data_IF_276400303459
#
_entry.id   IF_276400303459
#
_cell.length_a   1.000
_cell.length_b   1.000
_cell.length_c   1.000
_cell.angle_alpha   90.00
_cell.angle_beta   90.00
_cell.angle_gamma   90.00
#
_symmetry.space_group_name_H-M   'P 1'
#
loop_
_entity.id
_entity.type
_entity.pdbx_description
1 polymer ?
#
# COMPACT_ATOMS: atom_id res chain seq x y z
N UNK A 1 5.31 -21.39 3.78
CA UNK A 1 4.04 -21.01 4.29
C UNK A 1 3.53 -22.69 4.19
N UNK A 2 2.22 -22.54 5.07
CA UNK A 2 1.25 -23.54 4.85
C UNK A 2 0.07 -23.33 3.85
N UNK A 3 -0.32 -23.65 3.07
CA UNK A 3 -2.45 -23.35 2.73
C UNK A 3 -2.60 -22.87 3.97
N UNK A 4 -3.36 -21.50 3.59
CA UNK A 4 -4.01 -20.79 4.57
C UNK A 4 -3.24 -19.95 5.28
N UNK A 5 -2.09 -19.51 5.03
CA UNK A 5 -1.06 -18.33 5.59
C UNK A 5 -0.90 -17.14 5.05
N UNK A 6 -1.00 -16.16 5.40
CA UNK A 6 -0.71 -14.47 4.59
C UNK A 6 0.18 -13.23 5.15
N UNK A 7 0.73 -12.87 4.54
CA UNK A 7 1.83 -11.84 5.43
C UNK A 7 0.85 -10.68 5.72
N UNK A 8 0.89 -10.65 7.28
CA UNK A 8 0.14 -9.14 7.47
C UNK A 8 1.54 -8.07 7.74
N UNK A 9 1.02 -7.11 7.25
CA UNK A 9 1.81 -5.91 7.33
C UNK A 9 1.60 -4.90 8.78
N UNK A 10 2.03 -4.04 9.33
CA UNK A 10 1.33 -3.10 10.60
C UNK A 10 2.84 -2.03 10.33
N UNK A 11 2.32 -1.12 10.55
CA UNK A 11 2.76 0.64 10.58
C UNK A 11 3.09 0.40 12.07
N UNK A 12 3.86 1.17 12.86
CA UNK A 12 4.31 1.26 13.97
C UNK A 12 5.00 2.52 14.03
N UNK A 13 4.90 3.81 13.86
CA UNK A 13 5.66 5.22 13.64
C UNK A 13 6.59 4.94 12.22
N UNK A 14 7.96 4.86 13.23
CA UNK A 14 8.93 5.23 12.20
C UNK A 14 9.59 3.53 11.55
N UNK A 15 8.53 2.98 11.84
CA UNK A 15 8.91 1.15 10.89
C UNK A 15 7.50 -0.04 10.89
N UNK A 16 7.96 -0.73 10.09
CA UNK A 16 7.10 -1.81 9.74
C UNK A 16 7.10 -3.07 10.79
N UNK A 17 6.59 -3.75 10.67
CA UNK A 17 6.42 -5.12 11.13
C UNK A 17 5.67 -6.29 10.49
N UNK A 18 6.10 -6.76 9.59
CA UNK A 18 5.56 -8.15 8.68
C UNK A 18 5.38 -9.27 9.41
N UNK A 19 4.63 -10.38 9.36
CA UNK A 19 4.56 -11.40 10.38
C UNK A 19 3.60 -11.88 9.61
N UNK A 20 3.59 -13.31 8.98
CA UNK A 20 2.80 -14.39 9.23
C UNK A 20 1.47 -14.71 10.01
N UNK A 21 0.30 -14.43 9.42
CA UNK A 21 -0.89 -14.51 9.90
C UNK A 21 -1.61 -15.44 9.31
N UNK A 22 -2.66 -16.26 9.96
CA UNK A 22 -3.81 -17.08 9.51
C UNK A 22 -4.83 -16.33 8.55
N UNK A 23 -5.48 -16.95 7.60
CA UNK A 23 -5.95 -16.25 6.72
C UNK A 23 -7.45 -15.36 7.42
N UNK A 24 -7.61 -13.81 7.15
CA UNK A 24 -8.57 -13.20 7.32
C UNK A 24 -8.31 -12.74 8.98
N UNK A 25 -6.93 -13.27 10.01
CA UNK A 25 -6.56 -12.81 11.34
C UNK A 25 -5.74 -12.00 11.31
N UNK A 26 -6.02 -10.15 11.80
CA UNK A 26 -4.75 -9.56 12.24
C UNK A 26 -3.74 -10.40 13.65
N UNK A 27 -3.68 -11.65 14.22
CA UNK A 27 -3.05 -11.95 15.13
C UNK A 27 -1.96 -12.57 14.12
N UNK A 28 -0.74 -12.65 14.26
CA UNK A 28 0.45 -12.83 14.03
C UNK A 28 0.17 -14.98 14.37
N UNK A 29 0.41 -15.37 13.90
CA UNK A 29 0.77 -16.97 13.94
C UNK A 29 2.44 -17.39 14.48
N UNK A 30 2.75 -18.83 14.78
CA UNK A 30 4.21 -18.63 15.22
C UNK A 30 5.27 -18.97 13.93
N UNK A 31 6.23 -17.99 14.05
CA UNK A 31 6.83 -17.59 12.82
C UNK A 31 7.64 -16.30 12.43
N UNK A 32 8.28 -16.25 11.38
CA UNK A 32 9.57 -15.11 11.53
C UNK A 32 8.44 -13.94 11.36
N UNK A 33 8.90 -12.60 12.06
CA UNK A 33 8.58 -11.15 12.28
C UNK A 33 9.73 -10.33 11.65
N UNK A 34 9.35 -9.59 10.89
CA UNK A 34 10.52 -8.97 10.48
C UNK A 34 10.22 -7.29 10.74
N UNK A 35 11.29 -6.79 11.53
CA UNK A 35 10.88 -5.28 12.01
C UNK A 35 11.93 -4.44 10.83
N UNK A 36 11.03 -3.55 10.44
CA UNK A 36 11.68 -3.10 8.70
C UNK A 36 11.33 -1.11 9.24
N UNK A 37 12.59 -0.63 9.04
CA UNK A 37 13.01 0.96 9.38
C UNK A 37 12.92 1.20 7.49
N UNK A 38 11.88 1.85 7.17
CA UNK A 38 11.94 2.47 5.72
C UNK A 38 12.87 3.46 5.34
N UNK A 39 13.06 4.33 6.13
CA UNK A 39 14.13 5.86 6.61
C UNK A 39 15.48 5.58 6.73
N UNK A 40 15.72 4.03 6.75
CA UNK A 40 17.51 4.07 7.15
C UNK A 40 17.25 2.55 6.31
N UNK A 41 16.34 1.97 5.68
CA UNK A 41 16.68 0.44 5.29
C UNK A 41 16.84 -0.62 5.88
N UNK A 42 16.80 -0.58 7.19
CA UNK A 42 17.22 -1.38 7.75
C UNK A 42 16.33 -2.35 8.47
N UNK A 43 16.19 -3.82 8.14
CA UNK A 43 15.70 -4.91 8.54
C UNK A 43 15.95 -5.69 9.74
N UNK A 44 15.29 -6.23 10.75
CA UNK A 44 15.33 -7.55 11.89
C UNK A 44 14.59 -8.37 12.22
N UNK A 45 15.24 -9.65 12.00
CA UNK A 45 14.44 -10.37 12.54
C UNK A 45 13.87 -11.12 13.68
N UNK A 46 13.12 -11.88 13.83
CA UNK A 46 13.24 -12.62 14.99
C UNK A 46 11.59 -13.80 14.52
N UNK A 47 11.79 -14.88 15.45
CA UNK A 47 10.55 -15.80 15.27
C UNK A 47 9.49 -15.06 16.48
N UNK A 48 8.44 -14.77 15.81
CA UNK A 48 7.43 -15.04 17.10
C UNK A 48 7.01 -16.20 17.42
N UNK A 49 6.76 -16.94 18.95
CA UNK A 49 5.92 -18.01 19.18
C UNK A 49 5.06 -17.78 20.51
N UNK A 50 3.71 -17.62 20.06
CA UNK A 50 2.79 -17.42 20.91
C UNK A 50 2.69 -18.65 21.76
N UNK A 51 3.23 -18.29 23.27
CA UNK A 51 3.13 -18.64 24.82
C UNK A 51 1.94 -18.56 25.42
N UNK A 52 1.03 -18.96 25.37
CA UNK A 52 0.01 -18.98 26.70
C UNK A 52 0.15 -18.99 28.07
N UNK A 53 0.40 -18.51 28.93
CA UNK A 53 1.06 -18.49 30.16
C UNK A 53 2.11 -18.25 30.72
N UNK A 54 2.53 -17.18 29.87
CA UNK A 54 4.00 -15.98 30.62
C UNK A 54 3.56 -15.53 31.86
N UNK A 55 2.89 -15.95 32.44
CA UNK A 55 2.80 -15.17 33.94
C UNK A 55 3.64 -15.31 35.09
N UNK A 56 4.58 -16.10 34.63
CA UNK A 56 5.80 -16.30 36.11
C UNK A 56 6.99 -15.49 35.56
N UNK A 57 7.24 -14.86 36.34
CA UNK A 57 8.85 -13.63 36.68
C UNK A 57 10.22 -14.69 37.19
N UNK A 58 9.97 -15.75 37.64
CA UNK A 58 10.86 -16.50 38.31
C UNK A 58 11.47 -17.48 37.05
N UNK A 59 11.08 -17.64 36.42
CA UNK A 59 10.94 -18.64 35.35
C UNK A 59 12.45 -18.65 35.03
N UNK A 60 13.46 -19.71 35.17
CA UNK A 60 14.96 -19.46 34.37
C UNK A 60 14.40 -19.08 33.43
N UNK A 61 14.30 -19.24 31.94
CA UNK A 61 14.10 -18.97 30.75
C UNK A 61 13.77 -17.38 30.56
N UNK A 62 13.58 -16.35 31.71
CA UNK A 62 13.82 -15.02 31.61
C UNK A 62 15.09 -14.22 31.64
N UNK A 63 15.46 -13.82 30.10
CA UNK A 63 16.50 -13.23 29.49
C UNK A 63 16.96 -11.96 30.69
N UNK A 64 18.07 -11.81 31.07
CA UNK A 64 18.58 -11.05 32.17
C UNK A 64 18.40 -9.70 31.28
N UNK A 65 18.76 -9.48 29.67
CA UNK A 65 18.36 -8.49 28.97
C UNK A 65 16.91 -7.85 28.86
N UNK A 66 16.07 -8.99 28.52
CA UNK A 66 14.65 -9.04 28.72
C UNK A 66 14.24 -8.03 30.26
N UNK A 67 14.51 -8.22 31.36
CA UNK A 67 14.70 -7.80 32.78
C UNK A 67 15.05 -6.33 32.58
N UNK A 68 16.53 -5.80 31.33
CA UNK A 68 16.60 -4.66 31.25
C UNK A 68 15.87 -3.58 30.64
N UNK A 69 14.76 -4.07 29.67
CA UNK A 69 13.61 -3.23 29.12
C UNK A 69 12.52 -3.38 29.67
N UNK A 70 12.49 -4.20 30.60
CA UNK A 70 11.38 -4.33 31.33
C UNK A 70 10.90 -3.38 32.92
N UNK A 71 12.12 -3.63 32.88
CA UNK A 71 12.38 -2.39 34.50
C UNK A 71 11.97 -1.09 34.48
N UNK A 72 11.91 -0.45 33.01
CA UNK A 72 11.50 1.12 32.99
C UNK A 72 9.99 1.39 32.93
N UNK A 73 9.45 0.93 33.88
CA UNK A 73 8.09 1.78 33.93
C UNK A 73 7.08 1.64 33.50
N UNK A 74 7.23 0.81 32.67
CA UNK A 74 5.54 1.08 31.25
C UNK A 74 4.63 -0.71 31.90
N UNK A 75 3.47 0.17 32.18
CA UNK A 75 2.52 -0.64 32.91
C UNK A 75 1.52 -1.43 31.60
N UNK A 76 2.62 -1.85 30.36
CA UNK A 76 1.09 -2.92 29.91
C UNK A 76 1.46 -3.95 30.37
N UNK A 77 0.17 -4.81 30.49
CA UNK A 77 0.16 -5.93 31.03
C UNK A 77 0.58 -7.02 29.98
N UNK A 78 1.18 -7.00 29.10
CA UNK A 78 2.05 -7.92 28.51
C UNK A 78 3.30 -8.24 28.79
N UNK A 79 3.30 -9.68 28.92
CA UNK A 79 4.45 -10.19 29.15
C UNK A 79 5.10 -11.05 28.23
N UNK A 80 6.80 -10.24 28.34
CA UNK A 80 7.24 -11.31 26.86
C UNK A 80 8.54 -11.62 27.11
N UNK A 81 8.83 -13.02 26.76
CA UNK A 81 10.63 -13.59 27.08
C UNK A 81 11.24 -13.27 25.31
N UNK A 82 12.45 -12.94 25.61
CA UNK A 82 13.58 -12.94 24.48
C UNK A 82 14.36 -14.11 24.85
N UNK A 83 14.31 -15.21 23.85
CA UNK A 83 15.03 -16.53 23.76
C UNK A 83 15.62 -16.88 22.97
N UNK A 84 16.93 -17.67 22.74
CA UNK A 84 17.89 -17.65 21.58
C UNK A 84 16.85 -18.55 20.10
N UNK A 85 15.97 -18.54 20.69
CA UNK A 85 14.85 -18.94 19.42
C UNK A 85 13.76 -18.31 19.43
N UNK A 86 13.19 -17.04 19.86
CA UNK A 86 12.74 -15.72 19.09
C UNK A 86 12.21 -15.11 20.61
N UNK A 87 11.22 -14.34 20.05
CA UNK A 87 10.31 -13.63 20.62
C UNK A 87 8.86 -14.70 21.47
N UNK A 88 8.72 -14.88 22.68
CA UNK A 88 7.54 -15.17 23.46
C UNK A 88 6.88 -14.39 24.16
N UNK A 89 5.49 -13.88 23.98
CA UNK A 89 4.65 -13.13 24.25
C UNK A 89 3.19 -13.71 24.54
N UNK A 90 2.63 -13.55 26.21
CA UNK A 90 1.20 -13.82 26.64
C UNK A 90 0.31 -13.49 25.96
N UNK A 91 0.23 -12.23 25.54
CA UNK A 91 -0.68 -11.97 23.79
C UNK A 91 -0.22 -12.08 22.77
N UNK A 92 -1.16 -13.02 22.05
CA UNK A 92 -0.81 -13.80 20.88
C UNK A 92 -1.42 -12.29 19.93
N UNK A 93 -1.92 -11.28 20.08
CA UNK A 93 -2.49 -10.28 19.46
C UNK A 93 -1.51 -9.43 19.48
N UNK A 94 -1.91 -8.71 17.82
CA UNK A 94 -0.33 -7.99 16.95
C UNK A 94 -0.26 -7.00 17.69
N UNK A 95 -1.20 -6.55 18.74
CA UNK A 95 -0.84 -4.97 19.61
C UNK A 95 0.20 -5.41 20.57
N UNK A 96 -0.32 -7.21 21.10
CA UNK A 96 0.92 -7.26 22.05
C UNK A 96 2.67 -7.04 21.06
N UNK A 97 2.79 -7.46 20.06
CA UNK A 97 4.07 -7.26 18.99
C UNK A 97 4.31 -6.23 19.31
N UNK A 98 3.64 -4.86 18.51
CA UNK A 98 3.76 -3.70 18.73
C UNK A 98 4.56 -3.18 19.73
N UNK A 99 3.66 -3.49 21.18
CA UNK A 99 3.98 -3.04 22.68
C UNK A 99 5.78 -3.78 22.75
N UNK A 100 6.04 -4.82 22.48
CA UNK A 100 7.11 -5.56 22.69
C UNK A 100 8.65 -5.02 21.81
N UNK A 101 7.94 -4.52 19.96
CA UNK A 101 8.93 -3.78 19.30
C UNK A 101 9.15 -2.73 19.46
N UNK A 102 8.04 -1.93 19.69
CA UNK A 102 8.60 0.02 20.79
C UNK A 102 9.42 0.03 21.39
N UNK A 103 9.28 -1.24 22.37
CA UNK A 103 10.11 -1.30 23.73
C UNK A 103 11.32 -1.39 23.41
N UNK A 104 12.09 -2.54 22.53
CA UNK A 104 12.94 -2.67 21.86
C UNK A 104 13.41 -1.24 21.20
N UNK A 105 13.09 -1.38 20.60
CA UNK A 105 13.38 0.12 19.50
C UNK A 105 14.20 1.39 20.80
N UNK A 106 13.05 2.02 21.99
CA UNK A 106 13.15 2.92 22.53
C UNK A 106 14.30 2.36 23.48
N UNK A 107 14.32 1.00 23.75
CA UNK A 107 15.89 0.99 24.90
C UNK A 107 17.29 0.35 24.48
N UNK A 108 17.24 0.70 22.49
CA UNK A 108 18.40 0.04 21.58
C UNK A 108 18.27 -1.51 21.79
N UNK A 109 17.21 -2.05 22.37
CA UNK A 109 17.62 -3.33 22.36
C UNK A 109 17.11 -4.34 21.37
N UNK A 110 16.77 -3.36 20.34
CA UNK A 110 16.83 -4.03 18.85
C UNK A 110 17.78 -4.65 18.46
N UNK A 111 18.90 -3.93 18.41
CA UNK A 111 20.07 -4.56 17.79
C UNK A 111 20.56 -5.82 18.91
N UNK A 112 20.72 -5.56 20.44
CA UNK A 112 21.29 -6.88 20.84
C UNK A 112 20.39 -8.31 20.83
N UNK A 113 18.94 -7.94 20.71
CA UNK A 113 17.66 -9.17 20.63
C UNK A 113 17.43 -9.58 19.20
N UNK A 114 17.28 -8.91 18.16
CA UNK A 114 16.99 -9.41 17.00
C UNK A 114 18.00 -9.26 16.07
N UNK A 115 18.15 -10.63 14.90
CA UNK A 115 18.98 -10.15 13.75
C UNK A 115 18.54 -9.97 12.64
N UNK A 116 20.13 -9.03 12.17
CA UNK A 116 19.75 -8.37 10.62
C UNK A 116 19.26 -9.19 9.48
N UNK A 117 18.43 -9.14 9.06
CA UNK A 117 18.27 -9.26 7.86
C UNK A 117 18.41 -8.29 6.76
N UNK A 118 18.10 -8.79 5.12
CA UNK A 118 17.70 -8.26 4.46
C UNK A 118 16.50 -7.63 4.29
N UNK A 119 16.15 -6.18 4.65
CA UNK A 119 14.84 -5.81 3.96
C UNK A 119 14.53 -6.57 3.03
N UNK A 120 12.60 -6.32 3.74
CA UNK A 120 11.45 -7.32 2.34
C UNK A 120 11.84 -7.12 1.47
N UNK A 121 11.78 -8.54 0.82
CA UNK A 121 12.48 -8.64 -0.72
C UNK A 121 12.22 -7.73 -1.58
N UNK A 122 10.97 -7.07 -1.42
CA UNK A 122 10.68 -5.81 -2.69
C UNK A 122 9.74 -4.44 -1.86
N UNK A 123 10.41 -3.44 -2.56
CA UNK A 123 10.01 -2.14 -2.23
C UNK A 123 9.67 -1.10 -3.43
N UNK A 124 8.71 -0.27 -4.14
CA UNK A 124 8.55 0.53 -5.15
C UNK A 124 9.59 1.29 -5.28
N UNK A 125 10.05 1.81 -4.41
CA UNK A 125 11.11 2.89 -4.13
C UNK A 125 12.41 2.09 -4.91
N UNK A 126 12.62 0.99 -5.12
CA UNK A 126 13.61 0.21 -5.91
C UNK A 126 13.39 0.09 -7.13
N UNK A 127 12.29 0.32 -7.62
CA UNK A 127 12.14 0.23 -8.97
C UNK A 127 12.02 1.34 -9.92
N UNK A 128 13.34 1.74 -11.08
CA UNK A 128 13.19 2.82 -11.61
C UNK A 128 11.88 2.86 -12.71
N UNK A 129 11.34 4.10 -12.12
CA UNK A 129 10.35 4.79 -13.32
C UNK A 129 10.46 6.06 -14.31
N UNK A 130 10.78 5.64 -15.01
CA UNK A 130 10.86 6.57 -16.55
C UNK A 130 9.86 7.31 -16.70
N UNK A 131 9.43 8.30 -17.06
CA UNK A 131 8.20 9.22 -17.02
C UNK A 131 7.93 8.63 -18.64
N UNK A 132 7.02 8.41 -19.24
CA UNK A 132 6.14 8.24 -20.45
C UNK A 132 5.14 9.40 -20.55
N UNK A 133 5.44 9.77 -21.93
CA UNK A 133 3.82 10.63 -22.46
C UNK A 133 2.72 9.62 -22.33
N UNK A 134 1.90 10.50 -21.99
CA UNK A 134 0.09 9.95 -21.51
C UNK A 134 -0.20 9.47 -23.23
N UNK A 135 -1.14 8.88 -23.21
CA UNK A 135 -1.38 8.52 -24.50
C UNK A 135 -2.78 9.42 -24.97
N UNK A 136 -2.60 10.10 -26.42
CA UNK A 136 -3.70 10.62 -27.08
C UNK A 136 -5.01 10.59 -26.26
N UNK A 137 -5.44 9.47 -26.16
CA UNK A 137 -6.67 8.98 -25.75
C UNK A 137 -6.74 8.92 -24.10
N UNK A 138 -6.52 8.49 -23.47
CA UNK A 138 -5.65 9.10 -21.90
C UNK A 138 -6.16 10.76 -21.57
N UNK A 139 -5.40 11.30 -22.62
CA UNK A 139 -5.16 13.08 -22.64
C UNK A 139 -6.31 13.63 -22.66
N UNK A 140 -7.21 13.19 -23.81
CA UNK A 140 -8.56 13.87 -24.14
C UNK A 140 -9.66 13.56 -23.45
N UNK A 141 -9.19 11.76 -22.22
CA UNK A 141 -10.21 11.69 -21.36
C UNK A 141 -10.21 12.54 -20.10
N UNK A 142 -8.85 12.94 -19.56
CA UNK A 142 -8.14 13.82 -18.18
C UNK A 142 -8.91 15.17 -18.89
N UNK A 143 -8.74 15.83 -20.04
CA UNK A 143 -9.62 17.00 -20.61
C UNK A 143 -10.82 17.03 -20.15
N UNK A 144 -12.07 16.01 -21.15
CA UNK A 144 -13.15 15.59 -20.53
C UNK A 144 -13.61 15.40 -19.33
N UNK A 145 -12.73 14.93 -18.44
CA UNK A 145 -13.44 14.90 -16.97
C UNK A 145 -12.92 16.20 -16.65
N UNK A 146 -11.43 16.83 -16.71
CA UNK A 146 -11.35 18.34 -16.02
C UNK A 146 -12.80 19.45 -16.15
N UNK A 147 -13.46 19.43 -17.30
CA UNK A 147 -14.17 19.97 -16.93
C UNK A 147 -15.34 19.96 -16.43
N UNK A 148 -15.70 18.41 -16.12
CA UNK A 148 -16.54 17.87 -14.63
C UNK A 148 -15.82 18.06 -12.90
N UNK A 149 -14.59 18.54 -13.03
CA UNK A 149 -13.87 18.71 -11.79
C UNK A 149 -13.11 19.96 -11.40
N UNK A 150 -14.22 20.85 -12.50
CA UNK A 150 -13.46 22.54 -12.37
C UNK A 150 -12.91 22.96 -11.51
N UNK A 151 -13.37 23.11 -10.22
CA UNK A 151 -12.45 23.94 -9.28
C UNK A 151 -11.77 22.47 -8.63
N UNK A 152 -11.53 21.45 -8.92
CA UNK A 152 -10.80 20.86 -8.06
C UNK A 152 -9.45 20.60 -9.24
N UNK A 153 -8.92 19.25 -9.26
CA UNK A 153 -8.52 19.23 -10.34
C UNK A 153 -7.84 17.73 -11.37
N UNK A 154 -7.70 17.26 -12.22
CA UNK A 154 -7.73 16.08 -13.12
C UNK A 154 -6.06 16.25 -13.25
N UNK A 155 -5.39 14.74 -12.98
CA UNK A 155 -3.92 14.75 -13.63
C UNK A 155 -4.06 13.65 -13.84
N UNK A 156 -2.55 12.89 -14.84
CA UNK A 156 -2.46 12.00 -15.19
C UNK A 156 -1.10 11.42 -15.60
N UNK A 157 -0.43 10.37 -15.20
CA UNK A 157 1.17 10.20 -15.62
C UNK A 157 1.06 8.99 -15.53
N UNK A 158 1.65 8.44 -16.65
CA UNK A 158 2.43 7.12 -17.22
C UNK A 158 3.51 7.00 -16.75
N UNK A 159 3.99 6.13 -15.93
CA UNK A 159 5.59 5.25 -16.11
C UNK A 159 5.72 4.25 -16.96
N UNK A 160 6.80 3.88 -17.77
CA UNK A 160 7.94 2.91 -17.82
C UNK A 160 8.23 1.85 -16.50
N UNK A 161 8.23 0.86 -16.38
CA UNK A 161 8.31 0.54 -15.10
C UNK A 161 9.76 -0.44 -15.68
N UNK A 162 10.41 0.13 -15.85
CA UNK A 162 12.51 -0.45 -15.94
C UNK A 162 12.89 -2.03 -15.92
N UNK A 163 12.96 -2.23 -16.96
CA UNK A 163 13.81 -4.03 -16.26
C UNK A 163 14.52 -4.01 -15.85
N UNK A 164 14.53 -4.59 -14.32
CA UNK A 164 15.44 -5.33 -13.36
C UNK A 164 14.98 -6.73 -12.86
N UNK A 165 16.00 -7.45 -11.98
CA UNK A 165 15.47 -8.36 -11.34
C UNK A 165 14.01 -8.24 -10.60
N UNK A 166 14.55 -6.70 -10.07
CA UNK A 166 13.43 -6.39 -8.97
C UNK A 166 11.89 -6.22 -9.76
N UNK A 167 11.69 -5.29 -10.60
CA UNK A 167 10.95 -4.77 -11.37
C UNK A 167 9.89 -5.98 -12.44
N UNK A 168 10.82 -7.05 -12.64
CA UNK A 168 10.38 -8.56 -12.58
C UNK A 168 9.26 -9.33 -11.55
N UNK A 169 10.26 -9.32 -10.73
CA UNK A 169 9.29 -9.72 -9.22
C UNK A 169 8.46 -9.29 -9.48
N UNK A 170 8.22 -8.18 -9.65
CA UNK A 170 6.48 -7.08 -9.15
C UNK A 170 6.01 -7.58 -10.51
N UNK A 171 6.38 -7.71 -11.70
CA UNK A 171 5.58 -8.07 -12.75
C UNK A 171 5.00 -9.17 -13.28
N UNK A 172 5.75 -10.28 -12.57
CA UNK A 172 5.91 -11.93 -12.27
C UNK A 172 4.76 -12.61 -11.87
N UNK A 173 4.71 -11.30 -10.62
CA UNK A 173 3.41 -12.33 -9.58
C UNK A 173 1.85 -11.60 -10.01
N UNK A 174 1.54 -11.70 -10.72
CA UNK A 174 -0.09 -11.77 -10.78
C UNK A 174 -0.87 -12.23 -9.61
N UNK A 175 -0.24 -12.93 -8.72
CA UNK A 175 -0.49 -13.29 -7.40
C UNK A 175 0.12 -12.94 -6.51
N UNK A 176 0.94 -12.24 -6.54
CA UNK A 176 1.00 -11.39 -5.03
C UNK A 176 -0.10 -10.38 -4.56
N UNK A 177 -0.78 -10.75 -3.50
CA UNK A 177 -1.90 -9.81 -3.23
C UNK A 177 -1.32 -8.79 -2.81
N UNK A 178 -1.78 -7.53 -3.40
CA UNK A 178 -1.64 -6.15 -3.11
C UNK A 178 -0.92 -5.93 -1.62
N UNK A 179 0.16 -5.86 -1.32
CA UNK A 179 0.12 -5.08 -0.09
C UNK A 179 -0.42 -4.01 0.31
N UNK A 180 -0.83 -4.06 1.45
CA UNK A 180 -1.29 -2.38 2.50
C UNK A 180 -0.53 -1.64 1.75
N UNK A 181 0.31 -1.77 1.81
CA UNK A 181 1.62 -1.11 1.71
C UNK A 181 2.04 -0.16 0.34
N UNK A 182 1.26 -1.34 -0.49
CA UNK A 182 2.03 -1.02 -2.41
C UNK A 182 1.64 0.28 -3.13
N UNK A 183 0.11 0.93 -2.25
CA UNK A 183 0.11 2.27 -3.26
C UNK A 183 0.56 3.04 -2.42
N UNK A 184 1.16 3.14 -1.37
CA UNK A 184 1.55 4.10 -0.35
C UNK A 184 3.08 4.16 -0.95
N UNK A 185 4.09 2.55 -1.40
CA UNK A 185 5.22 2.77 -1.81
C UNK A 185 5.13 3.51 -3.10
N UNK A 186 4.13 2.94 -4.06
CA UNK A 186 3.86 3.43 -5.27
C UNK A 186 4.29 5.18 -5.45
N UNK A 187 3.34 5.81 -4.66
CA UNK A 187 2.49 7.07 -4.55
C UNK A 187 3.39 7.86 -3.56
N UNK A 188 4.54 7.22 -2.96
CA UNK A 188 5.82 7.75 -2.76
C UNK A 188 6.82 7.24 -3.42
N UNK A 189 6.93 7.10 -4.29
CA UNK A 189 8.10 7.15 -4.89
C UNK A 189 8.98 8.70 -5.55
N UNK A 190 10.10 8.49 -5.96
CA UNK A 190 10.96 9.54 -6.20
C UNK A 190 10.01 10.63 -7.38
N UNK A 191 9.41 9.99 -7.97
CA UNK A 191 9.29 10.12 -9.72
C UNK A 191 8.39 10.60 -9.54
N UNK A 192 7.06 9.48 -8.97
CA UNK A 192 5.63 9.81 -8.67
C UNK A 192 5.10 11.16 -7.87
N UNK A 193 6.29 11.34 -6.56
CA UNK A 193 6.01 12.38 -5.97
C UNK A 193 6.09 13.89 -6.57
N UNK A 194 7.56 13.92 -7.39
CA UNK A 194 7.54 14.98 -7.90
C UNK A 194 6.99 15.04 -9.05
N UNK A 195 6.30 14.40 -9.98
CA UNK A 195 5.28 14.95 -10.88
C UNK A 195 3.80 14.90 -10.35
N UNK A 196 3.42 14.74 -8.91
CA UNK A 196 1.98 14.91 -8.61
C UNK A 196 1.95 16.39 -7.58
N UNK A 197 3.34 16.75 -7.32
CA UNK A 197 3.36 17.73 -5.95
C UNK A 197 2.26 17.28 -4.55
N UNK A 198 2.78 16.17 -4.36
CA UNK A 198 2.00 15.68 -2.85
C UNK A 198 3.12 15.35 -2.03
N UNK A 199 2.77 16.70 -1.28
CA UNK A 199 3.63 17.16 0.10
C UNK A 199 3.24 16.35 1.20
N UNK A 200 1.51 16.32 1.23
CA UNK A 200 1.39 15.57 2.75
C UNK A 200 0.45 14.26 1.93
N UNK A 201 0.54 13.25 2.84
CA UNK A 201 -0.17 12.09 2.87
C UNK A 201 -0.52 11.36 4.14
N UNK A 202 -2.12 11.44 4.12
CA UNK A 202 -2.59 9.88 4.82
C UNK A 202 -2.15 8.62 4.63
N UNK A 203 -1.65 8.52 5.76
CA UNK A 203 -0.72 6.94 6.10
C UNK A 203 -2.16 6.12 6.24
N UNK A 204 -2.57 6.10 7.25
CA UNK A 204 -3.50 5.21 7.18
C UNK A 204 -4.10 5.03 6.30
N UNK A 205 -5.20 6.11 5.43
CA UNK A 205 -6.14 5.78 4.74
C UNK A 205 -5.08 5.11 3.00
N UNK A 206 -3.82 5.38 2.83
CA UNK A 206 -3.43 4.94 1.72
C UNK A 206 -2.75 3.50 2.59
N UNK A 207 -2.84 3.02 3.29
CA UNK A 207 -2.36 1.47 3.66
C UNK A 207 -3.57 1.00 3.79
N UNK A 208 -4.59 1.44 4.57
CA UNK A 208 -6.10 0.64 4.32
C UNK A 208 -6.56 -0.26 3.24
N UNK A 209 -6.20 -1.45 2.68
CA UNK A 209 -7.16 -2.12 1.88
C UNK A 209 -8.29 -1.80 1.48
N UNK A 210 -9.09 -1.62 2.85
CA UNK A 210 -10.56 -1.21 2.22
C UNK A 210 -10.83 -0.59 1.32
N UNK A 211 -9.90 0.63 1.32
CA UNK A 211 -10.59 2.27 0.89
C UNK A 211 -9.71 1.89 -1.04
N UNK A 212 -8.57 0.49 -0.90
CA UNK A 212 -8.66 0.34 -2.52
C UNK A 212 -9.84 -0.68 -3.28
N UNK A 213 -10.55 0.00 -3.96
CA UNK A 213 -11.38 -1.38 -4.71
C UNK A 213 -10.48 -1.81 -5.87
N UNK A 214 -10.23 -2.90 -5.94
CA UNK A 214 -9.96 -4.31 -7.32
C UNK A 214 -11.44 -3.95 -8.34
N UNK A 215 -11.19 -3.05 -9.33
CA UNK A 215 -12.24 -3.50 -10.35
C UNK A 215 -11.33 -4.48 -11.36
N UNK A 216 -12.30 -5.21 -12.30
CA UNK A 216 -12.19 -6.16 -13.33
C UNK A 216 -11.99 -5.19 -14.48
N UNK A 217 -10.71 -5.66 -15.09
CA UNK A 217 -10.38 -5.31 -16.37
C UNK A 217 -11.63 -5.57 -17.70
N UNK A 218 -12.54 -6.72 -17.12
CA UNK A 218 -13.47 -6.28 -18.34
C UNK A 218 -14.65 -5.62 -17.76
N UNK A 219 -14.48 -4.45 -16.95
CA UNK A 219 -15.32 -3.51 -16.85
C UNK A 219 -14.45 -1.74 -16.61
N UNK A 220 -13.31 -2.17 -17.48
CA UNK A 220 -12.48 -1.05 -17.46
C UNK A 220 -13.03 0.09 -18.32
N UNK A 221 -13.84 -0.02 -19.25
CA UNK A 221 -14.33 1.10 -20.01
C UNK A 221 -15.37 1.52 -19.61
N UNK A 222 -16.14 0.93 -19.44
CA UNK A 222 -17.94 1.03 -18.24
C UNK A 222 -17.33 1.95 -17.84
N UNK A 223 -16.29 1.79 -16.61
CA UNK A 223 -15.94 2.51 -15.09
C UNK A 223 -16.02 3.87 -15.36
N UNK A 224 -14.67 3.60 -16.27
CA UNK A 224 -14.22 5.07 -16.81
C UNK A 224 -15.12 5.96 -17.70
N UNK A 225 -16.28 5.22 -18.14
CA UNK A 225 -17.06 5.92 -18.90
C UNK A 225 -18.35 6.41 -17.84
N UNK A 226 -18.48 5.30 -17.04
CA UNK A 226 -19.55 6.38 -15.67
C UNK A 226 -18.96 7.12 -14.78
N UNK A 227 -17.75 7.42 -14.72
CA UNK A 227 -17.32 8.38 -13.53
C UNK A 227 -17.32 9.75 -15.18
N UNK A 228 -16.88 9.85 -15.96
CA UNK A 228 -16.66 10.86 -16.80
C UNK A 228 -18.89 11.40 -17.32
N UNK A 229 -20.02 10.59 -17.18
CA UNK A 229 -20.87 10.39 -17.64
C UNK A 229 -21.66 10.97 -16.19
N UNK A 230 -21.21 10.51 -14.86
CA UNK A 230 -22.34 11.03 -14.00
C UNK A 230 -21.26 11.28 -12.96
N UNK A 231 -20.01 11.07 -12.48
CA UNK A 231 -19.16 11.65 -11.58
C UNK A 231 -18.94 13.60 -11.57
N UNK A 232 -18.26 13.93 -10.74
CA UNK A 232 -18.25 15.51 -10.94
C UNK A 232 -19.17 16.10 -10.50
N UNK A 233 -19.33 17.93 -9.90
CA UNK A 233 -20.00 18.52 -9.63
C UNK A 233 -21.01 19.12 -10.86
N UNK A 234 -20.30 19.27 -12.07
CA UNK A 234 -20.94 19.94 -12.95
C UNK A 234 -21.13 19.06 -14.18
N UNK A 235 -22.72 19.88 -14.77
CA UNK A 235 -22.88 19.43 -16.12
C UNK A 235 -22.21 19.28 -17.67
N UNK A 236 -21.90 18.00 -17.96
CA UNK A 236 -21.06 18.23 -19.44
C UNK A 236 -21.36 19.01 -20.26
N UNK A 237 -19.92 19.66 -20.66
CA UNK A 237 -20.10 20.97 -21.85
C UNK A 237 -20.12 20.86 -23.01
N UNK A 238 -20.36 19.51 -23.32
CA UNK A 238 -21.19 19.25 -24.74
C UNK A 238 -22.50 19.35 -25.06
N UNK A 239 -22.96 20.59 -25.88
CA UNK A 239 -24.64 20.55 -25.69
C UNK A 239 -24.83 19.44 -27.16
N UNK A 240 -24.02 18.81 -28.15
CA UNK A 240 -24.13 18.43 -29.07
C UNK A 240 -23.92 17.24 -29.09
N UNK A 241 -23.71 16.15 -28.41
CA UNK A 241 -23.78 14.76 -29.18
C UNK A 241 -24.16 13.86 -27.64
N UNK A 242 -24.44 12.97 -27.19
CA UNK A 242 -25.19 12.30 -26.03
C UNK A 242 -24.35 11.94 -25.04
N UNK A 243 -23.99 12.63 -24.09
CA UNK A 243 -22.72 12.79 -23.16
C UNK A 243 -22.54 11.35 -22.57
N UNK A 244 -23.44 10.76 -22.84
CA UNK A 244 -23.12 9.06 -22.37
C UNK A 244 -22.56 8.54 -23.08
N UNK A 245 -22.67 8.63 -25.07
CA UNK A 245 -22.45 7.84 -26.08
C UNK A 245 -20.51 8.62 -25.74
N UNK A 246 -20.37 9.77 -25.78
CA UNK A 246 -18.93 10.22 -25.61
C UNK A 246 -18.27 9.86 -24.79
N UNK A 247 -18.70 9.87 -23.74
CA UNK A 247 -18.12 9.03 -22.38
C UNK A 247 -17.64 7.78 -22.85
N UNK A 248 -18.14 7.22 -23.09
CA UNK A 248 -18.02 5.70 -23.53
C UNK A 248 -17.18 5.59 -25.01
N UNK A 249 -17.48 6.45 -25.61
CA UNK A 249 -15.98 6.48 -26.60
C UNK A 249 -15.24 6.44 -25.94
N UNK A 250 -14.81 8.11 -25.43
CA UNK A 250 -13.36 8.37 -24.76
C UNK A 250 -12.63 7.26 -23.84
N UNK A 251 -13.67 6.55 -22.74
CA UNK A 251 -13.37 5.20 -22.48
C UNK A 251 -12.61 4.54 -23.01
N UNK A 252 -13.00 3.89 -24.34
CA UNK A 252 -12.74 2.97 -25.41
C UNK A 252 -11.57 3.04 -25.50
N UNK A 253 -11.19 4.26 -26.34
CA UNK A 253 -10.04 4.68 -26.67
C UNK A 253 -9.16 4.55 -25.56
N UNK A 254 -9.38 4.99 -24.50
CA UNK A 254 -8.31 5.06 -23.07
C UNK A 254 -8.40 3.35 -23.65
N UNK A 255 -8.95 2.27 -23.19
CA UNK A 255 -8.91 0.94 -23.14
C UNK A 255 -8.16 0.30 -24.37
N UNK A 256 -8.39 0.95 -25.93
CA UNK A 256 -7.49 0.42 -26.71
C UNK A 256 -6.20 1.06 -26.39
N UNK A 257 -5.77 1.80 -25.62
CA UNK A 257 -4.24 2.28 -26.04
C UNK A 257 -3.73 1.31 -24.73
N UNK A 258 -4.96 0.39 -23.98
CA UNK A 258 -3.88 -0.70 -23.58
C UNK A 258 -4.17 -1.75 -24.17
N UNK A 259 -4.34 -1.99 -25.39
CA UNK A 259 -4.39 -2.58 -26.50
C UNK A 259 -5.74 -3.47 -26.34
N UNK A 260 -6.37 -3.21 -25.48
CA UNK A 260 -7.08 -4.25 -24.92
C UNK A 260 -7.32 -5.53 -23.98
N UNK A 261 -6.00 -5.37 -23.60
CA UNK A 261 -5.38 -6.50 -22.43
C UNK A 261 -6.41 -7.08 -21.74
N UNK A 262 -7.08 -7.74 -21.43
CA UNK A 262 -7.82 -7.66 -20.16
C UNK A 262 -6.73 -8.50 -19.14
N UNK A 263 -6.04 -9.48 -19.57
CA UNK A 263 -5.29 -10.75 -18.58
C UNK A 263 -4.17 -10.27 -18.04
N UNK A 264 -4.14 -9.21 -18.49
CA UNK A 264 -2.55 -8.46 -17.84
C UNK A 264 -2.70 -6.96 -17.44
N UNK A 265 -4.05 -6.63 -16.70
CA UNK A 265 -4.47 -5.32 -16.55
C UNK A 265 -4.62 -5.12 -15.08
N UNK A 266 -3.99 -4.92 -13.80
CA UNK A 266 -4.52 -4.33 -12.40
C UNK A 266 -5.30 -2.98 -12.30
N UNK A 267 -6.42 -3.02 -12.20
CA UNK A 267 -7.21 -1.60 -11.82
C UNK A 267 -7.79 -1.37 -10.40
N UNK A 268 -7.12 -0.72 -9.73
CA UNK A 268 -6.96 -0.18 -8.16
C UNK A 268 -7.90 1.30 -8.23
N UNK A 269 -8.44 1.36 -7.67
CA UNK A 269 -9.09 2.92 -7.11
C UNK A 269 -9.16 3.41 -5.44
N UNK A 270 -8.53 4.49 -5.31
CA UNK A 270 -9.22 4.78 -4.01
C UNK A 270 -10.49 6.05 -4.28
N UNK A 271 -11.06 6.13 -3.69
CA UNK A 271 -12.28 7.39 -3.68
C UNK A 271 -12.42 8.28 -2.21
N UNK A 272 -11.14 7.58 -1.60
CA UNK A 272 -10.88 8.92 0.19
C UNK A 272 -9.96 9.45 -0.41
N UNK A 273 -10.13 10.70 0.18
CA UNK A 273 -8.92 12.10 0.19
C UNK A 273 -7.76 11.02 0.97
N UNK A 274 -6.56 11.33 0.66
CA UNK A 274 -5.46 10.96 1.02
C UNK A 274 -4.21 11.99 0.98
N UNK A 275 -4.59 12.79 0.27
CA UNK A 275 -3.27 14.12 0.29
C UNK A 275 -3.96 15.48 0.11
N UNK A 276 -3.30 16.10 0.57
CA UNK A 276 -3.69 17.61 0.52
C UNK A 276 -4.22 18.53 -0.82
N UNK A 277 -3.90 17.54 -1.63
CA UNK A 277 -4.80 18.43 -2.90
C UNK A 277 -6.40 17.39 -2.78
N UNK A 278 -6.59 16.73 -1.96
CA UNK A 278 -8.22 16.05 -1.79
C UNK A 278 -8.61 16.87 -1.13
N UNK A 279 -10.42 17.21 -1.24
CA UNK A 279 -11.07 17.72 -1.07
C UNK A 279 -12.16 17.24 0.23
N UNK A 280 -12.07 15.66 0.15
CA UNK A 280 -12.85 15.00 1.20
C UNK A 280 -14.11 15.06 0.75
N UNK A 281 -14.45 14.80 -0.94
CA UNK A 281 -15.80 14.60 -2.12
C UNK A 281 -16.09 13.61 -2.31
N UNK A 282 -17.30 13.36 -2.83
CA UNK A 282 -17.64 11.84 -3.19
C UNK A 282 -17.16 11.54 -4.62
N UNK A 283 -16.79 12.55 -4.89
CA UNK A 283 -16.07 12.36 -6.80
C UNK A 283 -14.44 12.33 -6.25
N UNK A 284 -13.86 12.27 -5.04
CA UNK A 284 -12.35 11.91 -5.10
C UNK A 284 -11.72 10.69 -5.60
N UNK A 285 -11.11 10.74 -6.38
CA UNK A 285 -10.44 9.59 -7.53
C UNK A 285 -8.99 9.33 -7.62
N UNK A 286 -8.59 7.70 -7.31
CA UNK A 286 -6.78 8.11 -7.40
C UNK A 286 -7.08 6.87 -7.95
N UNK A 287 -6.91 6.32 -9.25
CA UNK A 287 -7.15 5.18 -10.20
C UNK A 287 -5.10 4.72 -10.16
N UNK A 288 -4.95 3.83 -10.35
CA UNK A 288 -3.79 2.84 -10.34
C UNK A 288 -4.00 1.82 -11.13
N UNK A 289 -3.47 1.73 -12.24
CA UNK A 289 -3.67 0.81 -13.34
C UNK A 289 -2.09 0.63 -13.92
N UNK A 290 -2.03 -0.61 -13.52
CA UNK A 290 -1.14 -1.49 -14.16
C UNK A 290 -1.07 -2.53 -15.10
N UNK A 291 0.28 -1.83 -16.34
CA UNK A 291 -0.14 -2.95 -17.49
C UNK A 291 1.41 -3.80 -17.37
N UNK A 292 0.64 -5.01 -16.71
CA UNK A 292 1.71 -6.05 -16.99
C UNK A 292 2.33 -6.36 -18.04
N UNK A 293 1.94 -6.53 -18.83
CA UNK A 293 2.54 -7.08 -20.50
C UNK A 293 3.73 -5.82 -20.94
N UNK A 294 3.21 -4.38 -20.99
CA UNK A 294 3.49 -2.92 -21.52
C UNK A 294 4.66 -2.45 -20.44
N UNK A 295 4.70 -3.08 -19.13
CA UNK A 295 5.41 -2.22 -17.86
C UNK A 295 5.00 -1.36 -17.77
N UNK A 296 3.92 -1.08 -17.67
CA UNK A 296 3.29 0.48 -17.40
C UNK A 296 2.54 0.55 -16.35
N UNK A 297 2.76 1.58 -15.65
CA UNK A 297 2.01 1.95 -14.08
C UNK A 297 1.55 3.26 -14.63
N UNK A 298 0.24 3.83 -15.16
CA UNK A 298 -0.93 4.79 -15.26
C UNK A 298 -1.36 5.30 -14.05
N UNK A 299 -1.16 6.51 -13.55
CA UNK A 299 -1.36 6.90 -11.92
C UNK A 299 -2.88 8.09 -12.42
N UNK A 300 -3.96 7.90 -12.57
CA UNK A 300 -4.83 8.79 -12.75
C UNK A 300 -5.49 9.45 -11.27
N UNK A 301 -5.52 10.91 -11.34
CA UNK A 301 -6.38 11.49 -9.91
C UNK A 301 -7.17 12.61 -10.24
N UNK A 302 -8.31 12.62 -9.69
CA UNK A 302 -9.35 13.73 -9.46
C UNK A 302 -10.06 13.80 -8.26
N UNK A 303 -10.25 15.31 -8.07
CA UNK A 303 -10.99 15.24 -7.02
C UNK A 303 -11.59 17.19 -7.27
N UNK A 304 -12.71 16.91 -6.96
CA UNK A 304 -13.69 18.31 -6.78
C UNK A 304 -13.12 19.36 -5.71
N UNK A 305 -13.94 20.61 -5.68
CA UNK A 305 -14.03 21.13 -4.55
C UNK A 305 -15.28 21.69 -3.86
N UNK A 306 -16.55 21.48 -4.52
CA UNK A 306 -17.79 21.18 -3.85
C UNK A 306 -18.07 21.35 -2.16
#
# INVERSE_FOLDING_TARGET
MGPGSSIGIEWCGPYEIQYCSATGSRAPIAGPVVVYWPLSKEAYTFNFLPTPGLYDRSSPDFDAQARLVSKQGCRSPDRFLVTPEGIRTSNPHITGLFDIVARLVSTGGLQHVLKPVPPPAFRWEEVSLTRVAVTEALAAYVEALGFKYLNGFVEAQTYHIDSNHISDTVLATKSHPWTPTQFLEILRHPTVLADFDISITDQDCLIDRSNWQHYSPYLFSGFLAQTLAYGGAYPSIHPSASPIESAITLADNVFTSFQRRYDGLDLRVCHKPWGNRFHDIAWDHTWIIQDHRSRQLTILMASDTD
#
